data_IF_936327052274
#
_entry.id   IF_936327052274
#
_cell.length_a   1.000
_cell.length_b   1.000
_cell.length_c   1.000
_cell.angle_alpha   90.00
_cell.angle_beta   90.00
_cell.angle_gamma   90.00
#
_symmetry.space_group_name_H-M   'P 1'
#
loop_
_entity.id
_entity.type
_entity.pdbx_description
1 polymer ?
#
# COMPACT_ATOMS: atom_id res chain seq x y z
N UNK A 1 20.71 -23.78 -11.51
CA UNK A 1 19.87 -25.30 -11.63
C UNK A 1 20.14 -25.19 -13.25
N UNK A 2 20.72 -26.43 -13.82
CA UNK A 2 20.91 -26.59 -14.85
C UNK A 2 19.71 -27.18 -15.44
N UNK A 3 18.77 -26.39 -16.22
CA UNK A 3 18.04 -27.65 -16.76
C UNK A 3 18.26 -27.83 -18.24
N UNK A 4 18.51 -28.97 -18.35
CA UNK A 4 18.55 -30.23 -19.84
C UNK A 4 17.71 -30.36 -20.06
N UNK A 5 17.21 -29.61 -21.68
CA UNK A 5 15.94 -30.34 -22.31
C UNK A 5 16.53 -30.89 -23.18
N UNK A 6 16.19 -32.22 -23.02
CA UNK A 6 15.99 -33.28 -24.44
C UNK A 6 14.45 -33.22 -24.54
N UNK A 7 14.51 -32.67 -25.98
CA UNK A 7 13.09 -32.68 -27.10
C UNK A 7 13.83 -33.70 -28.35
N UNK A 8 12.65 -34.21 -28.59
CA UNK A 8 12.40 -35.52 -29.99
C UNK A 8 11.36 -34.51 -30.60
N UNK A 9 11.22 -34.67 -32.01
CA UNK A 9 10.59 -33.87 -32.83
C UNK A 9 10.18 -34.64 -34.09
N UNK A 10 9.09 -35.17 -34.34
CA UNK A 10 9.25 -36.32 -35.15
C UNK A 10 7.85 -35.42 -36.21
N UNK A 11 8.33 -34.93 -37.80
CA UNK A 11 7.45 -34.24 -38.98
C UNK A 11 7.77 -35.10 -39.54
N UNK A 12 6.23 -35.33 -40.33
CA UNK A 12 5.90 -36.45 -41.00
C UNK A 12 4.74 -35.55 -42.01
N UNK A 13 5.29 -36.00 -43.21
CA UNK A 13 4.54 -35.41 -44.42
C UNK A 13 4.19 -36.14 -45.47
N UNK A 14 2.87 -35.44 -45.53
CA UNK A 14 1.92 -36.47 -46.55
C UNK A 14 2.16 -36.57 -48.13
N UNK A 15 2.54 -37.65 -49.24
CA UNK A 15 2.31 -37.52 -50.36
C UNK A 15 3.90 -37.73 -50.88
N UNK A 16 5.23 -38.24 -50.12
CA UNK A 16 6.20 -38.62 -50.12
C UNK A 16 6.66 -39.94 -49.43
N UNK A 17 7.36 -41.08 -50.37
CA UNK A 17 7.29 -42.16 -50.23
C UNK A 17 7.95 -42.41 -48.59
N UNK A 18 7.92 -43.26 -47.38
CA UNK A 18 8.27 -43.29 -46.48
C UNK A 18 9.78 -43.81 -46.24
N UNK A 19 10.15 -44.39 -47.84
CA UNK A 19 11.48 -44.75 -47.50
C UNK A 19 12.32 -43.54 -48.10
N UNK A 20 12.13 -42.66 -48.17
CA UNK A 20 12.94 -41.40 -48.73
C UNK A 20 12.56 -40.51 -47.68
N UNK A 21 11.65 -40.33 -46.76
CA UNK A 21 11.51 -39.82 -45.16
C UNK A 21 12.56 -40.17 -44.37
N UNK A 22 13.44 -41.55 -44.49
CA UNK A 22 13.80 -42.01 -43.60
C UNK A 22 15.23 -42.17 -43.84
N UNK A 23 15.73 -41.55 -44.85
CA UNK A 23 17.32 -41.69 -45.49
C UNK A 23 18.03 -40.74 -45.51
N UNK A 24 19.29 -40.63 -44.77
CA UNK A 24 19.83 -39.94 -44.41
C UNK A 24 20.37 -38.88 -45.82
N UNK A 25 20.08 -39.18 -46.75
CA UNK A 25 20.82 -38.40 -48.04
C UNK A 25 19.90 -37.23 -48.55
N UNK A 26 18.64 -37.35 -47.22
CA UNK A 26 17.29 -36.39 -48.15
C UNK A 26 17.38 -35.04 -47.15
N UNK A 27 18.21 -35.48 -46.19
CA UNK A 27 18.27 -34.00 -44.96
C UNK A 27 18.58 -32.76 -45.68
N UNK A 28 19.39 -33.16 -46.44
CA UNK A 28 19.97 -31.63 -47.35
C UNK A 28 19.35 -31.16 -48.19
N UNK A 29 18.37 -31.41 -48.83
CA UNK A 29 17.22 -30.85 -49.40
C UNK A 29 16.46 -30.16 -48.68
N UNK A 30 15.81 -31.19 -47.81
CA UNK A 30 14.92 -30.42 -46.61
C UNK A 30 15.44 -29.33 -45.67
N UNK A 31 16.80 -28.73 -45.81
CA UNK A 31 17.19 -27.47 -45.48
C UNK A 31 17.07 -26.34 -46.61
N UNK A 32 16.84 -27.01 -47.64
CA UNK A 32 16.57 -25.94 -48.80
C UNK A 32 15.33 -25.03 -48.76
N UNK A 33 15.48 -23.62 -49.52
CA UNK A 33 14.78 -22.34 -49.09
C UNK A 33 13.59 -23.07 -49.66
N UNK A 34 13.38 -23.80 -51.04
CA UNK A 34 11.95 -24.28 -51.29
C UNK A 34 11.39 -25.53 -50.77
N UNK A 35 12.60 -26.26 -49.45
CA UNK A 35 11.86 -26.51 -48.27
C UNK A 35 10.78 -26.21 -47.29
N UNK A 36 11.31 -25.01 -46.81
CA UNK A 36 11.46 -24.56 -45.41
C UNK A 36 9.39 -23.60 -45.74
N UNK A 37 8.75 -23.86 -46.90
CA UNK A 37 7.49 -23.43 -47.12
C UNK A 37 6.43 -24.20 -46.40
N UNK A 38 6.72 -25.25 -45.88
CA UNK A 38 5.75 -26.29 -45.35
C UNK A 38 6.19 -26.04 -43.55
N UNK A 39 7.21 -25.27 -43.35
CA UNK A 39 8.13 -25.69 -42.16
C UNK A 39 7.11 -24.96 -41.15
N UNK A 40 6.50 -25.34 -39.91
CA UNK A 40 5.55 -24.50 -39.01
C UNK A 40 6.20 -23.34 -38.65
N UNK A 41 5.71 -21.84 -38.46
CA UNK A 41 6.26 -20.97 -37.64
C UNK A 41 6.49 -21.14 -36.19
N UNK A 42 8.10 -21.26 -36.00
CA UNK A 42 8.34 -21.18 -35.01
C UNK A 42 7.81 -19.95 -34.24
N UNK A 43 7.06 -20.51 -33.45
CA UNK A 43 6.68 -19.36 -32.55
C UNK A 43 6.78 -20.40 -31.16
N UNK A 44 7.12 -19.21 -30.32
CA UNK A 44 7.56 -19.52 -28.60
C UNK A 44 6.16 -19.39 -28.44
N UNK A 45 5.03 -20.34 -28.26
CA UNK A 45 3.89 -20.34 -27.40
C UNK A 45 3.89 -20.26 -26.37
N UNK A 46 4.20 -19.91 -25.35
CA UNK A 46 4.55 -19.81 -23.99
C UNK A 46 3.78 -18.72 -23.45
N UNK A 47 2.58 -18.97 -22.71
CA UNK A 47 1.76 -17.68 -22.35
C UNK A 47 2.75 -16.77 -21.66
N UNK A 48 3.20 -15.62 -21.30
CA UNK A 48 3.75 -14.99 -20.60
C UNK A 48 2.50 -14.56 -18.99
N UNK A 49 3.14 -15.09 -18.00
CA UNK A 49 2.56 -15.21 -16.74
C UNK A 49 3.15 -13.53 -16.48
N UNK A 50 2.29 -12.90 -16.38
CA UNK A 50 2.17 -11.83 -15.61
C UNK A 50 1.53 -11.73 -14.06
N UNK A 51 1.83 -11.54 -13.77
CA UNK A 51 1.82 -11.57 -11.96
C UNK A 51 1.10 -9.77 -11.29
N UNK A 52 0.07 -9.88 -11.22
CA UNK A 52 -0.82 -8.55 -10.63
C UNK A 52 -0.87 -8.70 -8.62
N UNK A 53 0.00 -8.38 -8.14
CA UNK A 53 -0.61 -8.51 -7.08
C UNK A 53 -1.95 -7.45 -6.61
N UNK A 54 -2.92 -7.49 -5.99
CA UNK A 54 -3.84 -7.11 -5.59
C UNK A 54 -3.53 -6.73 -4.15
N UNK A 55 -3.36 -5.47 -4.39
CA UNK A 55 -3.57 -4.55 -2.74
C UNK A 55 -4.99 -5.20 -1.98
N UNK A 56 -4.24 -6.06 -1.17
CA UNK A 56 -4.75 -6.64 -0.23
C UNK A 56 -5.07 -6.06 1.32
N UNK A 57 -4.38 -4.68 1.42
CA UNK A 57 -4.68 -3.84 2.74
C UNK A 57 -4.72 -2.78 2.14
N UNK A 58 -5.44 -1.52 3.09
CA UNK A 58 -5.24 0.01 2.64
C UNK A 58 -6.10 0.06 3.83
N UNK A 59 -5.10 2.10 4.73
CA UNK A 59 -5.85 2.37 5.75
C UNK A 59 -5.52 3.93 5.00
N UNK A 60 -6.53 4.52 5.78
CA UNK A 60 -6.65 6.42 5.75
C UNK A 60 -7.42 6.43 7.37
N UNK A 61 -6.88 7.45 7.50
CA UNK A 61 -6.48 8.58 8.29
C UNK A 61 -7.47 9.45 8.29
N UNK A 62 -8.54 9.84 8.84
CA UNK A 62 -9.46 10.98 8.71
C UNK A 62 -8.62 12.32 9.07
N UNK A 63 -8.96 13.06 9.00
CA UNK A 63 -8.53 14.69 9.04
C UNK A 63 -9.63 15.40 9.78
N UNK A 64 -9.14 15.90 11.07
CA UNK A 64 -10.37 16.22 12.18
C UNK A 64 -10.55 17.51 11.34
N UNK A 65 -11.49 17.91 12.05
CA UNK A 65 -11.80 19.31 12.01
C UNK A 65 -10.62 20.38 12.62
N UNK A 66 -10.40 21.79 11.34
CA UNK A 66 -9.02 22.52 11.48
C UNK A 66 -9.16 23.80 12.73
N UNK A 67 -10.34 23.29 13.66
CA UNK A 67 -10.47 24.27 15.04
C UNK A 67 -10.33 23.57 16.05
N UNK A 68 -9.25 23.17 16.36
CA UNK A 68 -9.02 22.13 17.79
C UNK A 68 -9.08 23.46 19.13
N UNK A 69 -9.25 22.81 20.09
CA UNK A 69 -9.13 23.55 21.38
C UNK A 69 -8.28 23.14 22.41
N UNK A 70 -7.53 23.78 23.49
CA UNK A 70 -6.33 22.85 23.92
C UNK A 70 -7.54 22.00 25.00
N UNK A 71 -7.21 20.69 25.31
CA UNK A 71 -7.94 19.91 26.05
C UNK A 71 -9.15 19.55 26.06
N UNK A 72 -9.19 19.57 23.85
CA UNK A 72 -10.54 19.01 23.58
C UNK A 72 -10.08 17.05 23.33
N UNK A 73 -11.05 16.77 23.61
CA UNK A 73 -10.75 15.33 22.98
C UNK A 73 -11.25 15.01 21.24
N UNK A 74 -10.96 14.52 20.29
CA UNK A 74 -10.79 14.62 19.07
C UNK A 74 -10.85 13.17 18.80
N UNK A 75 -11.88 12.58 18.49
CA UNK A 75 -12.32 11.31 17.77
C UNK A 75 -11.43 10.90 16.57
N UNK A 76 -10.26 10.15 16.68
CA UNK A 76 -9.97 9.71 15.28
C UNK A 76 -10.81 8.67 14.29
N UNK A 77 -10.71 8.76 13.48
CA UNK A 77 -11.67 7.88 12.57
C UNK A 77 -10.45 6.92 11.63
N UNK A 78 -10.80 6.21 11.48
CA UNK A 78 -9.43 5.06 10.72
C UNK A 78 -10.81 4.27 9.50
N UNK A 79 -10.24 4.88 8.62
CA UNK A 79 -10.82 3.41 7.49
C UNK A 79 -9.99 2.76 7.05
N UNK A 80 -9.64 1.41 7.48
CA UNK A 80 -9.42 0.24 6.99
C UNK A 80 -10.06 -0.24 6.04
N UNK A 81 -9.19 -1.23 5.49
CA UNK A 81 -9.94 -2.31 4.46
C UNK A 81 -8.72 -3.18 4.52
N UNK A 82 -9.03 -4.24 5.21
CA UNK A 82 -8.59 -5.26 5.09
C UNK A 82 -8.93 -6.66 4.51
N UNK A 83 -8.23 -7.80 4.00
CA UNK A 83 -8.81 -8.81 3.44
C UNK A 83 -8.71 -10.06 4.36
N UNK A 84 -7.78 -9.84 5.42
CA UNK A 84 -7.32 -10.85 6.48
C UNK A 84 -7.14 -10.50 7.62
N UNK A 85 -7.66 -9.30 8.15
CA UNK A 85 -7.98 -8.85 9.40
C UNK A 85 -7.06 -8.19 9.92
N UNK A 86 -7.37 -7.31 10.92
CA UNK A 86 -6.21 -6.57 11.43
C UNK A 86 -5.37 -7.06 12.66
N UNK A 87 -4.16 -7.21 12.74
CA UNK A 87 -3.54 -7.71 13.78
C UNK A 87 -3.11 -6.46 15.15
N UNK A 88 -2.36 -5.75 14.49
CA UNK A 88 -2.34 -4.61 15.17
C UNK A 88 -2.20 -3.20 14.44
N UNK A 89 -2.08 -2.50 15.00
CA UNK A 89 -2.11 -1.17 15.04
C UNK A 89 -1.26 -0.34 15.66
N UNK A 90 -0.23 0.45 15.07
CA UNK A 90 0.61 1.38 15.49
C UNK A 90 0.73 2.99 15.18
N UNK A 91 0.50 3.65 15.85
CA UNK A 91 0.46 5.14 16.26
C UNK A 91 2.24 5.90 15.60
N UNK A 92 2.28 6.32 14.88
CA UNK A 92 3.62 7.09 14.60
C UNK A 92 3.53 9.20 14.34
N UNK A 93 4.41 9.22 15.02
CA UNK A 93 4.96 10.89 14.77
C UNK A 93 4.93 11.24 16.10
N UNK A 94 3.86 12.37 16.60
CA UNK A 94 4.31 13.21 17.95
C UNK A 94 3.45 12.57 19.25
N UNK A 95 3.09 11.02 18.93
CA UNK A 95 2.54 10.26 19.68
C UNK A 95 3.45 10.33 21.22
N UNK A 96 4.07 11.02 21.64
CA UNK A 96 4.84 11.42 23.07
C UNK A 96 3.99 12.26 23.22
N UNK A 97 3.84 13.23 23.09
CA UNK A 97 3.03 14.58 23.30
C UNK A 97 1.56 14.51 23.20
N UNK A 98 1.26 14.02 22.35
CA UNK A 98 0.01 13.63 21.81
C UNK A 98 -0.62 12.41 22.43
N UNK A 99 -1.70 12.54 24.43
CA UNK A 99 -2.57 11.64 24.62
C UNK A 99 -3.21 10.94 23.91
N UNK A 100 -3.12 9.52 23.28
CA UNK A 100 -3.81 8.76 22.56
C UNK A 100 -4.76 7.92 23.80
N UNK A 101 -5.91 7.57 23.39
CA UNK A 101 -6.63 7.02 24.78
C UNK A 101 -7.56 5.60 23.08
N UNK A 102 -6.83 4.50 23.66
CA UNK A 102 -7.58 3.09 22.88
C UNK A 102 -9.18 3.06 22.92
N UNK A 103 -10.03 2.72 21.60
CA UNK A 103 -11.54 1.78 22.18
C UNK A 103 -11.81 1.35 22.75
N UNK A 104 -12.98 0.29 22.38
CA UNK A 104 -13.27 -0.89 23.58
C UNK A 104 -12.04 -2.07 23.07
N UNK A 105 -11.21 -2.07 21.64
CA UNK A 105 -10.23 -2.80 21.73
C UNK A 105 -9.09 -2.16 20.83
N UNK A 106 -8.04 -1.97 20.79
CA UNK A 106 -6.62 -1.43 20.57
C UNK A 106 -6.26 -1.72 19.17
N UNK A 107 -7.04 -3.09 18.65
CA UNK A 107 -6.59 -3.71 17.18
C UNK A 107 -7.83 -2.81 16.47
N UNK A 108 -8.79 -2.51 16.87
CA UNK A 108 -10.32 -1.43 16.17
C UNK A 108 -9.68 -0.32 15.81
N UNK A 109 -10.58 -0.36 13.84
CA UNK A 109 -10.56 1.03 13.89
C UNK A 109 -11.03 1.88 14.36
N UNK A 110 -11.86 1.90 15.13
CA UNK A 110 -13.30 2.68 15.68
C UNK A 110 -13.14 2.86 17.16
N UNK A 111 -13.23 4.23 17.80
CA UNK A 111 -12.99 4.30 19.21
C UNK A 111 -11.99 5.34 19.40
N UNK A 112 -11.03 4.94 18.76
CA UNK A 112 -9.64 6.25 19.16
C UNK A 112 -10.27 6.99 19.61
N UNK A 113 -9.23 8.14 20.51
CA UNK A 113 -9.86 9.40 20.77
C UNK A 113 -8.47 9.90 20.88
N UNK A 114 -8.20 11.36 20.99
CA UNK A 114 -6.90 11.62 21.03
C UNK A 114 -6.84 13.20 22.27
N UNK A 115 -6.55 13.12 22.93
CA UNK A 115 -6.36 14.37 24.10
C UNK A 115 -5.68 15.73 24.01
N UNK A 116 -6.44 16.62 23.19
CA UNK A 116 -4.99 17.77 22.71
C UNK A 116 -4.17 18.62 23.84
N UNK A 117 -3.42 18.64 23.70
CA UNK A 117 -2.66 18.66 25.19
C UNK A 117 -2.32 20.66 25.10
N UNK A 118 -2.32 21.50 26.15
CA UNK A 118 -2.45 22.41 26.38
C UNK A 118 -1.61 23.58 25.41
N UNK A 119 -2.09 24.85 25.24
CA UNK A 119 -1.01 25.73 24.51
C UNK A 119 -0.20 26.19 24.65
N UNK A 120 1.37 26.26 24.58
CA UNK A 120 2.30 26.71 24.79
C UNK A 120 2.33 27.85 24.24
N UNK A 121 2.93 28.86 25.17
CA UNK A 121 3.21 29.89 25.10
C UNK A 121 5.13 30.08 25.00
N UNK A 122 5.52 30.02 24.03
CA UNK A 122 6.92 30.28 24.28
C UNK A 122 7.29 30.54 22.37
N UNK A 123 8.80 31.65 22.56
CA UNK A 123 9.57 31.15 21.60
C UNK A 123 10.16 30.11 20.82
N UNK A 124 9.14 29.11 19.83
CA UNK A 124 9.71 28.06 19.65
C UNK A 124 8.26 26.94 19.85
N UNK A 125 6.96 27.32 20.31
CA UNK A 125 6.15 26.41 20.86
C UNK A 125 5.69 26.80 18.97
N UNK A 126 5.72 24.66 18.66
CA UNK A 126 5.22 24.73 17.21
C UNK A 126 3.39 24.80 17.05
N UNK A 127 2.88 24.06 18.42
CA UNK A 127 1.26 23.84 18.34
C UNK A 127 0.87 23.23 17.10
N UNK A 128 2.04 22.51 16.69
CA UNK A 128 1.39 21.47 15.15
C UNK A 128 1.73 20.32 15.87
N UNK A 129 1.06 19.23 15.17
CA UNK A 129 1.47 18.05 15.53
C UNK A 129 1.43 17.00 14.24
N UNK A 130 1.74 15.79 14.36
CA UNK A 130 1.93 14.95 13.28
C UNK A 130 1.51 13.82 13.59
N UNK A 131 0.18 13.45 12.88
CA UNK A 131 0.42 12.04 13.41
C UNK A 131 -0.49 10.88 11.63
N UNK A 132 0.02 9.50 11.83
CA UNK A 132 -0.25 8.71 11.34
C UNK A 132 -0.20 7.52 11.95
N UNK A 133 -0.58 6.72 11.18
CA UNK A 133 -0.75 4.94 11.75
C UNK A 133 -0.51 3.98 10.58
N UNK A 134 -0.05 2.96 11.42
CA UNK A 134 0.76 2.17 10.54
C UNK A 134 0.13 0.45 10.96
N UNK A 135 -0.83 -0.72 10.01
CA UNK A 135 -1.63 -1.16 10.67
C UNK A 135 -1.05 -2.64 10.06
N UNK A 136 -0.74 -3.53 10.65
CA UNK A 136 -0.40 -4.68 10.08
C UNK A 136 -1.11 -6.03 10.09
N UNK A 137 -1.34 -6.84 9.34
CA UNK A 137 -2.61 -7.73 9.08
C UNK A 137 -1.88 -9.00 9.33
N UNK A 138 -2.86 -10.11 9.27
CA UNK A 138 -2.59 -11.28 10.30
C UNK A 138 -1.67 -12.07 9.26
N UNK A 139 -1.59 -11.51 7.69
CA UNK A 139 -0.11 -12.57 6.90
C UNK A 139 1.20 -11.79 7.73
N UNK A 140 0.76 -10.82 8.08
CA UNK A 140 2.65 -9.43 8.39
C UNK A 140 2.57 -8.65 7.58
N UNK A 141 1.65 -8.36 6.54
CA UNK A 141 1.30 -7.25 5.92
C UNK A 141 1.94 -5.94 6.41
N UNK A 142 2.15 -4.85 6.40
CA UNK A 142 2.45 -3.55 7.16
C UNK A 142 2.06 -1.90 5.67
N UNK A 143 1.24 -2.06 6.68
CA UNK A 143 0.26 -0.61 5.28
C UNK A 143 0.22 0.62 6.50
N UNK A 144 1.40 1.76 6.17
CA UNK A 144 1.29 3.29 6.56
C UNK A 144 -0.07 3.88 6.07
N UNK A 145 -0.86 4.90 6.74
CA UNK A 145 -1.88 5.55 6.37
C UNK A 145 -1.32 7.14 5.81
N UNK A 146 -2.22 8.06 5.07
CA UNK A 146 -1.90 9.50 5.49
C UNK A 146 -1.20 10.28 6.48
N UNK A 147 -0.87 10.54 6.57
CA UNK A 147 -0.26 11.57 8.07
C UNK A 147 -1.21 12.71 7.75
N UNK A 148 -1.61 13.19 8.85
CA UNK A 148 -2.25 14.66 9.46
C UNK A 148 -1.87 15.32 10.01
N UNK A 149 -1.74 16.83 10.43
CA UNK A 149 -1.54 17.72 10.77
C UNK A 149 -2.18 18.32 11.83
N UNK A 150 -1.81 18.36 13.04
CA UNK A 150 -3.23 18.82 13.89
C UNK A 150 -2.48 20.07 14.50
N UNK A 151 -3.89 21.26 14.22
CA UNK A 151 -2.77 22.97 14.53
C UNK A 151 -4.09 23.05 15.69
N UNK A 152 -3.45 23.70 16.77
CA UNK A 152 -4.39 24.09 17.82
C UNK A 152 -4.26 25.29 17.68
N UNK A 153 -5.47 26.11 17.71
CA UNK A 153 -6.00 27.29 17.82
C UNK A 153 -5.71 28.41 19.23
N UNK A 154 -5.15 29.16 19.18
CA UNK A 154 -4.73 29.91 19.79
C UNK A 154 -5.96 30.68 20.62
N UNK A 155 -5.67 30.28 22.38
CA UNK A 155 -7.43 30.46 23.63
C UNK A 155 -7.28 31.61 23.02
N UNK A 156 -8.59 32.60 22.92
CA UNK A 156 -9.11 33.42 22.68
C UNK A 156 -9.14 33.80 24.29
N UNK A 157 -8.01 34.28 24.83
CA UNK A 157 -7.90 35.36 26.11
C UNK A 157 -8.70 36.85 25.60
N UNK A 158 -9.97 36.88 26.01
CA UNK A 158 -10.68 37.76 26.43
C UNK A 158 -9.78 39.20 27.28
N UNK A 159 -9.82 39.93 26.40
CA UNK A 159 -8.28 40.65 27.37
C UNK A 159 -9.60 40.98 28.67
N UNK A 160 -9.07 40.88 30.05
CA UNK A 160 -8.82 42.45 30.32
C UNK A 160 -9.55 42.76 31.12
N UNK A 161 -10.69 42.14 31.90
CA UNK A 161 -11.51 42.25 32.56
C UNK A 161 -11.45 44.03 33.93
N UNK A 162 -10.02 44.12 33.42
CA UNK A 162 -9.58 45.66 34.65
C UNK A 162 -9.43 46.50 33.66
N UNK A 163 -10.08 47.30 33.05
CA UNK A 163 -9.65 48.30 32.13
C UNK A 163 -11.02 49.45 32.24
N UNK A 164 -12.19 48.85 33.06
CA UNK A 164 -13.52 49.77 33.72
C UNK A 164 -13.48 50.40 34.99
N UNK A 165 -12.51 51.27 34.89
CA UNK A 165 -12.11 51.63 36.76
C UNK A 165 -12.42 52.88 36.08
N UNK A 166 -14.07 53.31 36.09
CA UNK A 166 -14.87 54.55 35.85
C UNK A 166 -14.26 55.34 37.66
N UNK A 167 -13.25 56.40 37.81
CA UNK A 167 -12.84 57.66 38.66
C UNK A 167 -13.97 58.24 38.49
N UNK A 168 -14.91 58.92 39.58
CA UNK A 168 -15.89 59.35 39.67
C UNK A 168 -15.55 61.32 39.32
#
# INVERSE_FOLDING_TARGET
ENQNNLGLNLNYRFGVPLKKQLSAGEVAESQSLRGSRYDNPQRNNLPTLEYRQRKTLTVFLATPPWDLKPGETVPLKLQIRSRYGIRQLIWQGDTQILSLTPGAQANSAEGWTLIMPDWQNGEGASNHWRLSVVVEDNQGQRVSSNEITLTLVEPFDALSNDELRWEP
#
